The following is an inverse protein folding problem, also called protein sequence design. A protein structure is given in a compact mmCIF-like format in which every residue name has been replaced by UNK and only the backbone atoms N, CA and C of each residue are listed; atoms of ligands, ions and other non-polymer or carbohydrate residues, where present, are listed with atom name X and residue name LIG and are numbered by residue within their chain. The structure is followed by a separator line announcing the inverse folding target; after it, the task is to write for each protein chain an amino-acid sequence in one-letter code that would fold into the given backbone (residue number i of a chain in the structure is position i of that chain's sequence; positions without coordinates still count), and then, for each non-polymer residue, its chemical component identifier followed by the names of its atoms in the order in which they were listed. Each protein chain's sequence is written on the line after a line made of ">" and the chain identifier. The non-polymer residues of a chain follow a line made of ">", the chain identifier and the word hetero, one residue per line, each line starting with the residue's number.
data_IF_359965804269
#
_entry.id   IF_359965804269
#
_cell.length_a   1.000
_cell.length_b   1.000
_cell.length_c   1.000
_cell.angle_alpha   90.00
_cell.angle_beta   90.00
_cell.angle_gamma   90.00
#
_symmetry.space_group_name_H-M   'P 1'
#
loop_
_entity.id
_entity.type
_entity.pdbx_description
1 polymer ?
#
# COMPACT_ATOMS: atom_id res chain seq x y z
N UNK A 1 -12.08 -8.08 -8.16
CA UNK A 1 -12.34 -6.87 -7.29
C UNK A 1 -13.40 -7.06 -6.23
N UNK A 2 -12.89 -6.27 -5.40
CA UNK A 2 -14.16 -5.85 -4.19
C UNK A 2 -14.03 -4.37 -4.23
N UNK A 3 -14.78 -3.67 -3.78
CA UNK A 3 -14.55 -2.46 -3.30
C UNK A 3 -15.25 -2.12 -1.26
N UNK A 4 -14.50 -1.13 -0.86
CA UNK A 4 -14.98 -1.10 0.54
C UNK A 4 -14.94 0.61 0.76
N UNK A 5 -16.06 1.14 1.14
CA UNK A 5 -16.17 2.63 1.55
C UNK A 5 -14.87 2.88 2.53
N UNK A 6 -15.06 4.41 2.33
CA UNK A 6 -13.74 4.62 3.69
C UNK A 6 -14.53 4.69 5.04
N UNK A 7 -15.93 4.76 5.36
CA UNK A 7 -16.47 4.70 6.62
C UNK A 7 -16.22 2.91 6.87
N UNK A 8 -16.83 2.00 5.97
CA UNK A 8 -16.47 0.62 6.55
C UNK A 8 -14.68 0.10 6.76
N UNK A 9 -14.23 0.38 6.14
CA UNK A 9 -12.66 0.68 6.30
C UNK A 9 -12.44 0.80 7.55
N UNK A 10 -12.70 2.32 8.06
CA UNK A 10 -12.12 2.85 9.07
C UNK A 10 -12.63 1.90 10.29
N UNK A 11 -14.01 1.32 10.42
CA UNK A 11 -14.57 0.32 11.01
C UNK A 11 -13.95 -1.38 11.08
N UNK A 12 -13.75 -1.65 9.74
CA UNK A 12 -12.63 -3.02 9.76
C UNK A 12 -11.11 -2.87 10.37
N UNK A 13 -10.79 -1.68 10.17
CA UNK A 13 -9.43 -1.34 10.76
C UNK A 13 -9.51 -0.89 12.41
N UNK A 14 -10.56 -0.34 12.79
CA UNK A 14 -10.77 -0.48 14.38
C UNK A 14 -10.67 -1.67 15.08
N UNK A 15 -11.87 -2.89 14.14
CA UNK A 15 -12.04 -3.55 14.52
C UNK A 15 -10.52 -4.71 14.54
N UNK A 16 -9.54 -4.41 13.84
CA UNK A 16 -8.66 -5.18 13.69
C UNK A 16 -7.16 -4.14 14.42
N UNK A 17 -7.27 -3.46 15.03
CA UNK A 17 -6.24 -2.60 15.36
C UNK A 17 -4.80 -2.86 15.74
N UNK A 18 -4.74 -3.94 16.64
CA UNK A 18 -3.79 -4.49 17.28
C UNK A 18 -2.71 -5.09 16.31
N UNK A 19 -3.98 -6.02 15.08
CA UNK A 19 -3.44 -6.77 14.11
C UNK A 19 -2.16 -5.94 13.16
N UNK A 20 -3.17 -5.06 12.70
CA UNK A 20 -2.70 -3.71 11.99
C UNK A 20 -0.96 -3.06 12.30
N UNK A 21 -1.21 -2.74 13.58
CA UNK A 21 0.19 -2.55 14.64
C UNK A 21 1.13 -3.16 14.37
N UNK A 22 0.82 -4.27 14.85
CA UNK A 22 1.99 -5.42 14.75
C UNK A 22 2.06 -5.86 13.76
N UNK A 23 1.55 -5.26 12.11
CA UNK A 23 2.10 -5.52 10.88
C UNK A 23 2.83 -4.34 10.31
N UNK A 24 2.58 -2.92 11.18
CA UNK A 24 3.94 -2.13 11.15
C UNK A 24 2.67 -0.70 10.49
N UNK A 25 1.74 -0.85 10.60
CA UNK A 25 0.45 0.24 9.99
C UNK A 25 0.72 1.14 11.61
N UNK A 26 1.16 2.49 11.00
CA UNK A 26 1.29 3.45 12.32
C UNK A 26 0.11 4.43 11.99
N UNK A 27 -0.29 5.01 12.84
CA UNK A 27 -1.34 6.49 13.21
C UNK A 27 -0.92 7.21 12.64
N UNK A 28 -1.64 7.68 11.76
CA UNK A 28 -0.48 9.83 11.14
C UNK A 28 -1.05 10.54 13.00
N UNK A 29 -1.70 10.08 13.56
CA UNK A 29 -2.15 10.80 14.82
C UNK A 29 -2.11 9.67 16.44
N UNK A 30 -1.30 10.08 16.99
CA UNK A 30 -0.58 9.23 18.51
C UNK A 30 -2.05 9.09 19.01
N UNK A 31 -3.10 10.44 19.32
CA UNK A 31 -3.93 10.99 19.62
C UNK A 31 -5.25 10.27 19.23
N UNK A 32 -5.12 9.64 17.97
CA UNK A 32 -6.35 8.82 17.20
C UNK A 32 -6.65 7.70 17.43
N UNK A 33 -7.47 7.13 17.07
CA UNK A 33 -7.43 5.41 17.17
C UNK A 33 -7.00 5.12 15.16
N UNK A 34 -6.34 4.36 14.51
CA UNK A 34 -6.23 3.71 13.44
C UNK A 34 -7.25 4.03 12.75
N UNK A 35 -7.52 4.36 11.46
CA UNK A 35 -8.97 4.18 10.83
C UNK A 35 -8.12 4.69 9.44
N UNK A 36 -9.08 4.55 7.71
CA UNK A 36 -9.23 4.23 6.86
C UNK A 36 -8.09 5.43 6.40
N UNK A 37 -8.04 6.62 6.55
CA UNK A 37 -6.82 7.84 6.21
C UNK A 37 -5.30 7.23 6.41
N UNK A 38 -5.26 6.40 7.26
CA UNK A 38 -3.87 5.76 7.79
C UNK A 38 -3.37 4.60 6.79
N UNK A 39 -3.67 3.82 6.51
CA UNK A 39 -4.02 3.18 5.39
C UNK A 39 -4.35 3.80 3.62
N UNK A 40 -4.74 4.27 3.82
CA UNK A 40 -5.18 5.30 2.25
C UNK A 40 -3.76 6.22 2.15
N UNK A 41 -3.14 6.52 3.16
CA UNK A 41 -1.56 7.47 3.19
C UNK A 41 -0.70 6.56 2.39
N UNK A 42 -0.69 5.34 2.64
CA UNK A 42 0.26 4.42 1.94
C UNK A 42 0.41 4.45 0.70
N UNK A 43 -1.40 4.16 0.50
CA UNK A 43 -1.19 4.58 -1.17
C UNK A 43 -1.33 5.78 -1.59
N UNK A 44 -1.50 6.67 -1.28
CA UNK A 44 -1.94 8.07 -2.12
C UNK A 44 -0.06 8.41 -1.86
N UNK A 45 0.63 7.93 -1.29
CA UNK A 45 2.21 8.78 -1.00
C UNK A 45 2.83 8.13 -2.34
N UNK A 46 2.43 7.26 -3.07
CA UNK A 46 3.18 6.42 -4.26
C UNK A 46 3.10 7.27 -5.56
N UNK A 47 4.48 7.37 -6.25
CA UNK A 47 4.47 7.97 -7.50
C UNK A 47 3.59 7.45 -8.96
N UNK A 48 3.42 8.12 -9.46
CA UNK A 48 1.83 8.41 -10.57
C UNK A 48 2.19 7.51 -11.39
N UNK A 49 3.89 7.01 -11.72
CA UNK A 49 3.58 4.99 -12.72
C UNK A 49 3.46 4.31 -11.72
N UNK A 50 3.48 4.17 -10.34
CA UNK A 50 3.36 3.30 -9.13
C UNK A 50 1.54 3.09 -9.16
N UNK A 51 1.38 4.44 -8.71
CA UNK A 51 -0.32 4.65 -9.03
C UNK A 51 -1.24 4.13 -10.16
N UNK A 52 -0.69 4.09 -11.37
CA UNK A 52 -0.97 3.33 -12.72
C UNK A 52 -1.15 2.10 -12.38
N UNK A 53 0.14 1.73 -11.85
CA UNK A 53 0.64 0.11 -11.84
C UNK A 53 -0.64 -0.26 -10.66
N UNK A 54 -0.70 -0.12 -9.65
CA UNK A 54 -1.87 -0.20 -8.53
C UNK A 54 -3.11 -0.37 -8.85
N UNK A 55 -3.81 0.77 -9.70
CA UNK A 55 -4.74 0.99 -10.72
C UNK A 55 -4.99 -0.34 -11.64
N UNK A 56 -3.87 -0.76 -12.34
CA UNK A 56 -4.42 -1.58 -13.51
C UNK A 56 -4.30 -3.19 -12.81
N UNK A 57 -3.81 -3.01 -11.42
CA UNK A 57 -3.70 -4.34 -10.63
C UNK A 57 -4.87 -4.44 -9.72
N UNK A 58 -6.02 -3.49 -9.58
CA UNK A 58 -7.13 -2.99 -9.20
C UNK A 58 -7.03 -2.49 -7.93
N UNK A 59 -5.89 -1.82 -7.17
CA UNK A 59 -5.60 -1.24 -6.36
C UNK A 59 -6.11 -0.16 -6.37
N UNK A 60 -7.10 0.93 -5.62
CA UNK A 60 -6.64 1.98 -6.42
C UNK A 60 -8.00 2.65 -5.47
N UNK A 61 -8.23 4.06 -5.44
CA UNK A 61 -8.94 4.84 -4.46
C UNK A 61 -10.32 5.65 -5.94
N UNK A 62 -11.83 5.41 -5.78
CA UNK A 62 -12.86 6.37 -6.33
C UNK A 62 -13.59 6.66 -5.39
N UNK A 63 -14.18 7.66 -5.82
CA UNK A 63 -16.01 8.07 -5.02
C UNK A 63 -16.64 7.40 -4.22
N UNK A 64 -16.26 5.87 -4.43
CA UNK A 64 -16.76 4.80 -3.46
C UNK A 64 -16.30 4.13 -2.75
N UNK A 65 -14.71 4.68 -2.52
CA UNK A 65 -13.97 4.06 -1.52
C UNK A 65 -12.57 3.26 -2.13
N UNK A 66 -12.32 2.44 -1.46
CA UNK A 66 -10.69 1.45 -1.89
C UNK A 66 -11.36 0.26 -2.54
N UNK A 67 -10.98 0.57 -3.73
CA UNK A 67 -11.11 -1.01 -4.88
C UNK A 67 -10.18 -1.79 -4.73
N UNK A 68 -10.20 -2.86 -4.63
CA UNK A 68 -8.60 -4.39 -4.36
C UNK A 68 -9.37 -5.12 -5.09
N UNK A 69 -7.71 -5.43 -5.42
CA UNK A 69 -8.41 -7.12 -5.69
C UNK A 69 -7.01 -8.36 -4.93
N UNK A 70 -7.76 -9.02 -4.26
CA UNK A 70 -7.09 -10.04 -3.18
C UNK A 70 -5.55 -10.62 -4.43
N UNK A 71 -6.32 -11.63 -5.58
CA UNK A 71 -6.05 -12.06 -6.75
C UNK A 71 -4.36 -11.59 -7.06
N UNK A 72 -4.22 -10.46 -6.75
CA UNK A 72 -3.24 -9.15 -7.29
C UNK A 72 -2.45 -8.82 -6.76
N UNK A 73 -2.59 -9.22 -5.10
CA UNK A 73 -1.51 -8.91 -4.25
C UNK A 73 -0.59 -9.47 -4.43
N UNK A 74 0.19 -10.41 -4.76
CA UNK A 74 1.39 -11.38 -5.03
C UNK A 74 2.26 -10.40 -6.07
N UNK A 75 1.21 -9.43 -7.53
CA UNK A 75 1.97 -9.22 -8.30
C UNK A 75 2.42 -8.34 -7.65
N UNK A 76 1.63 -7.22 -7.13
CA UNK A 76 1.96 -6.15 -6.39
C UNK A 76 3.20 -6.10 -5.65
N UNK A 77 3.30 -6.88 -5.04
CA UNK A 77 3.94 -7.42 -3.52
C UNK A 77 5.37 -7.74 -4.01
N UNK A 78 5.28 -8.28 -5.00
CA UNK A 78 6.94 -8.49 -5.63
C UNK A 78 7.32 -7.20 -6.81
N UNK A 79 6.83 -6.70 -6.99
CA UNK A 79 7.38 -4.94 -8.05
C UNK A 79 7.89 -4.43 -6.74
N UNK A 80 6.60 -4.02 -5.77
CA UNK A 80 7.24 -3.38 -4.64
C UNK A 80 8.59 -3.82 -4.17
N UNK A 81 8.52 -5.18 -3.51
CA UNK A 81 10.11 -5.73 -3.18
C UNK A 81 10.76 -5.65 -3.82
N UNK A 82 11.14 -5.74 -5.22
CA UNK A 82 11.70 -5.57 -6.71
C UNK A 82 12.53 -4.19 -6.50
N UNK A 83 11.55 -2.95 -6.51
CA UNK A 83 11.63 -1.67 -5.91
C UNK A 83 12.84 -1.53 -4.42
N UNK A 84 12.62 -2.31 -3.57
CA UNK A 84 13.73 -2.15 -2.03
C UNK A 84 14.83 -2.80 -2.74
N UNK A 85 15.01 -3.73 -3.46
CA UNK A 85 16.02 -5.08 -3.53
C UNK A 85 17.29 -4.26 -4.36
N UNK A 86 16.32 -3.63 -5.79
CA UNK A 86 16.94 -3.09 -6.36
C UNK A 86 18.01 -1.58 -5.63
N UNK A 87 17.35 -1.27 -4.93
CA UNK A 87 17.98 0.12 -4.21
C UNK A 87 19.16 -0.26 -3.72
N UNK A 88 18.83 -0.94 -2.70
CA UNK A 88 19.82 -1.99 -1.46
C UNK A 88 21.29 -2.19 -2.62
N UNK A 89 20.94 -3.20 -3.45
CA UNK A 89 22.04 -3.55 -4.03
C UNK A 89 22.56 -2.31 -5.42
N UNK A 90 21.95 -1.23 -5.17
CA UNK A 90 22.68 -0.25 -6.13
C UNK A 90 22.07 -0.08 -7.64
N UNK A 91 21.29 -1.07 -7.68
CA UNK A 91 21.02 -1.39 -9.43
C UNK A 91 19.80 -0.80 -9.82
N UNK A 92 20.47 0.77 -10.78
CA UNK A 92 18.80 1.47 -11.10
C UNK A 92 18.82 1.33 -12.14
N UNK A 93 18.87 0.55 -13.17
CA UNK A 93 18.42 0.51 -14.88
C UNK A 93 17.45 -0.92 -14.98
N UNK A 94 17.08 -0.72 -13.63
CA UNK A 94 15.56 -2.16 -13.58
C UNK A 94 14.12 -1.27 -13.28
N UNK A 95 13.48 -1.81 -11.98
CA UNK A 95 12.19 -1.42 -11.57
C UNK A 95 12.33 -0.16 -11.26
N UNK A 96 13.78 0.63 -11.12
CA UNK A 96 13.58 1.95 -10.96
C UNK A 96 13.89 3.10 -12.12
N UNK A 97 14.39 2.31 -13.48
CA UNK A 97 14.11 3.26 -14.39
C UNK A 97 12.67 3.10 -14.94
N UNK A 98 11.99 1.94 -15.12
CA UNK A 98 10.64 1.68 -15.37
C UNK A 98 9.69 2.65 -14.80
N UNK A 99 9.83 2.75 -13.42
CA UNK A 99 9.07 3.68 -12.57
C UNK A 99 9.46 5.43 -12.35
N UNK A 100 10.82 5.45 -12.99
CA UNK A 100 11.21 6.75 -12.88
C UNK A 100 11.61 6.76 -11.31
N UNK A 101 11.89 6.08 -10.43
CA UNK A 101 12.17 6.30 -9.21
C UNK A 101 13.80 7.18 -9.32
N UNK A 102 13.76 7.78 -8.14
CA UNK A 102 14.81 8.83 -8.08
C UNK A 102 15.82 9.03 -6.63
N UNK A 103 14.76 8.34 -5.52
CA UNK A 103 15.55 9.10 -3.91
C UNK A 103 15.39 7.74 -2.82
N UNK A 104 15.23 7.90 -2.10
CA UNK A 104 15.12 7.10 -0.98
C UNK A 104 13.71 7.06 -0.68
N UNK A 105 13.17 8.54 -0.52
CA UNK A 105 11.73 8.34 -0.41
C UNK A 105 11.05 7.23 -1.38
N UNK A 106 11.68 7.23 -2.73
CA UNK A 106 10.73 6.11 -3.88
C UNK A 106 11.00 5.05 -3.22
N UNK A 107 11.77 4.50 -2.59
CA UNK A 107 11.87 3.17 -2.03
C UNK A 107 11.53 2.88 -0.88
N UNK A 108 11.02 4.10 -0.18
CA UNK A 108 10.20 3.79 1.04
C UNK A 108 8.36 4.08 0.50
N UNK A 109 8.24 5.03 -0.23
CA UNK A 109 6.88 4.94 -0.78
C UNK A 109 6.31 4.29 -1.83
N UNK A 110 7.18 4.24 -2.86
CA UNK A 110 6.80 3.01 -3.70
C UNK A 110 7.12 1.35 -2.89
N UNK A 111 8.00 0.87 -2.60
CA UNK A 111 8.01 -0.20 -2.06
C UNK A 111 7.73 -0.64 -0.65
N UNK A 112 8.07 -0.07 0.74
CA UNK A 112 7.71 0.00 1.89
C UNK A 112 6.49 -0.35 2.28
N UNK A 113 6.01 1.38 1.57
CA UNK A 113 4.73 1.24 1.96
C UNK A 113 3.26 1.04 1.08
N UNK A 114 3.60 0.40 0.10
CA UNK A 114 2.77 -0.35 -0.29
C UNK A 114 3.17 -2.21 0.18
N UNK A 115 3.79 -2.58 0.47
CA UNK A 115 3.91 -3.86 1.49
C UNK A 115 3.25 -4.13 2.86
N UNK A 116 3.54 -2.74 3.42
CA UNK A 116 2.50 -2.19 4.44
C UNK A 116 1.29 -2.26 4.14
N UNK A 117 0.59 -1.31 3.01
CA UNK A 117 -0.69 -1.81 2.38
C UNK A 117 -1.46 -3.17 2.48
N UNK A 118 -0.73 -3.79 1.59
CA UNK A 118 -0.96 -5.02 1.16
C UNK A 118 -1.35 -6.11 2.72
N UNK A 119 -0.28 -5.91 3.52
CA UNK A 119 -0.04 -6.52 4.38
C UNK A 119 -1.26 -6.55 5.41
N UNK A 120 -1.67 -4.86 5.56
CA UNK A 120 -3.17 -4.46 6.68
C UNK A 120 -4.07 -4.70 5.58
N UNK A 121 -4.53 -4.61 4.40
CA UNK A 121 -5.80 -5.57 3.56
C UNK A 121 -5.49 -6.78 3.56
N UNK A 122 -4.77 -7.46 3.61
CA UNK A 122 -4.77 -8.95 4.20
C UNK A 122 -5.24 -9.40 5.54
N UNK A 123 -4.78 -8.46 6.55
CA UNK A 123 -5.51 -8.66 7.63
C UNK A 123 -6.86 -8.52 7.40
N UNK A 124 -7.17 -7.61 6.29
CA UNK A 124 -8.73 -7.19 6.89
C UNK A 124 -9.78 -8.01 5.87
N UNK A 125 -9.14 -8.74 4.96
CA UNK A 125 -9.57 -9.02 3.90
C UNK A 125 -9.23 -10.02 3.33
N UNK A 126 -8.01 -10.99 3.52
CA UNK A 126 -7.74 -12.22 3.15
C UNK A 126 -7.94 -13.36 4.01
N UNK A 127 -8.79 -14.56 3.38
CA UNK A 127 -9.60 -15.73 3.80
C UNK A 127 -8.49 -16.73 4.19
#
# INVERSE_FOLDING_TARGET
>A
MTAVSTEQLSKDMQSRVQQLEAAGLVPQSQDQPINANDLLFYLTGTSMPMADLLQQHGLFLDDHGLNYDLAQFDAIGQIASKVISERQAGYLDGVWEQLDLSTDEDMDSNGTYILTALAALQILYGS
#
